data_IF_320861769106
#
_entry.id   IF_320861769106
#
_cell.length_a   1.000
_cell.length_b   1.000
_cell.length_c   1.000
_cell.angle_alpha   90.00
_cell.angle_beta   90.00
_cell.angle_gamma   90.00
#
_symmetry.space_group_name_H-M   'P 1'
#
loop_
_entity.id
_entity.type
_entity.pdbx_description
1 polymer ?
#
# COMPACT_ATOMS: atom_id res chain seq x y z
N UNK A 1 -16.06 28.98 -16.64
CA UNK A 1 -16.43 28.22 -15.01
C UNK A 1 -16.96 26.89 -15.00
N UNK A 2 -15.63 26.17 -15.04
CA UNK A 2 -15.46 24.86 -15.15
C UNK A 2 -16.06 24.45 -13.52
N UNK A 3 -17.50 23.56 -13.61
CA UNK A 3 -18.12 22.88 -12.40
C UNK A 3 -17.15 22.18 -11.71
N UNK A 4 -16.57 22.28 -10.60
CA UNK A 4 -15.74 21.68 -9.43
C UNK A 4 -16.88 20.71 -9.10
N UNK A 5 -16.53 19.18 -10.11
CA UNK A 5 -17.52 17.85 -9.30
C UNK A 5 -16.81 17.75 -8.13
N UNK A 6 -18.41 17.75 -7.48
CA UNK A 6 -18.48 17.81 -5.68
C UNK A 6 -17.82 15.94 -5.21
N UNK A 7 -17.38 15.43 -5.18
CA UNK A 7 -16.98 14.88 -4.34
C UNK A 7 -17.93 13.56 -4.17
N UNK A 8 -18.76 12.04 -5.04
CA UNK A 8 -19.66 11.33 -4.62
C UNK A 8 -19.34 11.03 -2.87
N UNK A 9 -20.68 10.90 -2.36
CA UNK A 9 -21.26 10.05 -1.10
C UNK A 9 -19.88 9.10 -0.56
N UNK A 10 -19.15 8.33 -1.05
CA UNK A 10 -18.59 7.06 -1.29
C UNK A 10 -17.02 7.45 -1.04
N UNK A 11 -16.75 8.63 -1.56
CA UNK A 11 -15.22 9.22 -1.59
C UNK A 11 -15.12 9.76 0.08
N UNK A 12 -16.11 10.26 0.34
CA UNK A 12 -16.22 11.50 1.68
C UNK A 12 -16.20 10.18 2.70
N UNK A 13 -16.18 8.54 2.87
CA UNK A 13 -16.61 7.43 3.60
C UNK A 13 -14.92 7.35 3.59
N UNK A 14 -14.15 7.34 2.70
CA UNK A 14 -12.66 7.00 2.67
C UNK A 14 -11.75 7.90 3.49
N UNK A 15 -11.90 9.32 3.08
CA UNK A 15 -11.37 10.45 4.03
C UNK A 15 -11.53 10.16 5.58
N UNK A 16 -12.67 9.84 5.94
CA UNK A 16 -13.15 9.63 7.24
C UNK A 16 -12.26 8.89 8.10
N UNK A 17 -11.69 7.87 7.87
CA UNK A 17 -10.89 6.72 8.50
C UNK A 17 -9.39 7.36 8.31
N UNK A 18 -8.68 8.20 7.59
CA UNK A 18 -7.54 9.22 7.51
C UNK A 18 -7.35 9.75 8.72
N UNK A 19 -8.40 10.74 8.76
CA UNK A 19 -8.78 11.79 9.99
C UNK A 19 -9.27 11.26 11.21
N UNK A 20 -10.33 10.50 11.45
CA UNK A 20 -10.92 9.86 12.51
C UNK A 20 -10.01 8.56 12.84
N UNK A 21 -8.96 8.30 12.88
CA UNK A 21 -8.25 6.94 13.34
C UNK A 21 -8.48 6.67 14.88
N UNK A 22 -8.91 5.30 15.28
CA UNK A 22 -8.79 4.73 16.86
C UNK A 22 -7.10 5.36 17.62
N UNK A 23 -7.88 4.79 18.69
CA UNK A 23 -6.54 5.34 19.80
C UNK A 23 -5.20 4.08 19.53
N UNK A 24 -4.00 5.16 19.11
CA UNK A 24 -3.51 3.90 18.88
C UNK A 24 -2.27 3.90 17.25
N UNK A 25 -3.55 4.00 16.38
CA UNK A 25 -3.20 4.66 15.22
C UNK A 25 -2.61 6.17 14.72
N UNK A 26 -1.42 6.16 14.10
CA UNK A 26 -0.77 7.63 14.23
C UNK A 26 -1.90 8.30 13.42
N UNK A 27 -1.72 9.69 13.52
CA UNK A 27 -2.80 10.24 12.92
C UNK A 27 -2.18 11.59 12.38
N UNK A 28 -3.01 12.43 11.17
CA UNK A 28 -2.49 13.45 10.41
C UNK A 28 -2.13 14.89 11.90
N UNK A 29 -0.99 15.11 11.19
CA UNK A 29 -0.77 16.47 11.93
C UNK A 29 -1.88 17.70 11.19
N UNK A 30 -1.82 18.83 12.43
CA UNK A 30 -2.12 19.98 11.63
C UNK A 30 -1.65 20.54 10.79
N UNK A 31 -1.99 20.60 9.42
CA UNK A 31 -1.19 21.39 8.20
C UNK A 31 -1.60 22.84 8.40
N UNK A 32 -0.86 23.83 8.77
CA UNK A 32 -1.49 25.19 9.25
C UNK A 32 -1.55 26.18 7.75
N UNK A 33 -1.10 25.49 6.60
CA UNK A 33 -1.74 25.22 5.31
C UNK A 33 -3.37 25.05 4.80
N UNK A 34 -3.76 25.65 4.89
CA UNK A 34 -5.38 24.89 4.14
C UNK A 34 -5.13 24.11 2.66
N UNK A 35 -4.23 25.08 2.06
CA UNK A 35 -4.55 24.61 0.23
C UNK A 35 -3.01 23.56 0.12
N UNK A 36 -2.22 23.17 1.14
CA UNK A 36 -1.29 22.53 1.23
C UNK A 36 -2.47 20.88 1.98
N UNK A 37 -3.02 21.15 2.52
CA UNK A 37 -4.39 19.90 3.19
C UNK A 37 -5.16 19.70 1.75
N UNK A 38 -5.64 20.90 1.60
CA UNK A 38 -6.59 20.36 0.11
C UNK A 38 -5.77 19.54 -0.78
N UNK A 39 -4.62 19.66 -0.80
CA UNK A 39 -3.76 19.33 -2.20
C UNK A 39 -3.61 17.60 -1.71
N UNK A 40 -2.84 17.80 -0.14
CA UNK A 40 -2.85 16.28 0.19
C UNK A 40 -3.88 15.23 0.27
N UNK A 41 -5.02 15.90 0.61
CA UNK A 41 -6.66 15.62 0.32
C UNK A 41 -6.88 15.13 -0.84
N UNK A 42 -6.82 15.75 -2.01
CA UNK A 42 -7.04 15.42 -3.56
C UNK A 42 -5.81 14.67 -3.79
N UNK A 43 -4.47 14.38 -3.39
CA UNK A 43 -3.78 12.77 -3.84
C UNK A 43 -4.34 12.02 -3.46
N UNK A 44 -4.99 11.78 -2.17
CA UNK A 44 -5.43 10.84 -1.46
C UNK A 44 -6.29 10.39 -2.55
N UNK A 45 -7.36 11.04 -3.25
CA UNK A 45 -8.52 10.71 -3.93
C UNK A 45 -7.90 9.75 -5.10
N UNK A 46 -7.07 10.72 -5.67
CA UNK A 46 -6.24 10.36 -7.13
C UNK A 46 -6.05 8.86 -6.71
N UNK A 47 -5.04 8.75 -5.76
CA UNK A 47 -4.49 7.17 -5.22
C UNK A 47 -5.51 6.14 -5.34
N UNK A 48 -6.56 6.32 -4.28
CA UNK A 48 -7.70 5.70 -4.47
C UNK A 48 -8.78 5.30 -5.47
N UNK A 49 -9.00 6.12 -6.21
CA UNK A 49 -9.76 5.98 -7.75
C UNK A 49 -8.60 5.42 -8.52
N UNK A 50 -7.38 5.24 -8.31
CA UNK A 50 -6.36 4.98 -9.26
C UNK A 50 -6.38 3.35 -10.04
N UNK A 51 -6.62 2.79 -11.06
CA UNK A 51 -7.45 1.64 -11.74
C UNK A 51 -6.15 0.53 -10.87
N UNK A 52 -4.72 0.72 -10.28
CA UNK A 52 -4.06 -0.04 -9.54
C UNK A 52 -4.51 -0.53 -8.30
N UNK A 53 -5.49 0.34 -7.77
CA UNK A 53 -5.61 0.07 -6.15
C UNK A 53 -7.26 -0.39 -6.17
N UNK A 54 -8.30 0.27 -7.38
CA UNK A 54 -9.83 -0.29 -7.82
C UNK A 54 -8.88 -1.22 -8.81
N UNK A 55 -8.71 -2.32 -9.07
CA UNK A 55 -8.00 -3.46 -9.78
C UNK A 55 -9.35 -3.90 -10.22
N UNK A 56 -10.10 -4.36 -11.62
CA UNK A 56 -10.91 -5.11 -11.41
C UNK A 56 -10.96 -7.06 -11.04
N UNK A 57 -9.88 -7.16 -11.01
CA UNK A 57 -9.07 -8.33 -10.66
C UNK A 57 -9.41 -8.47 -8.78
N UNK A 58 -8.96 -7.20 -8.14
CA UNK A 58 -9.04 -6.89 -6.59
C UNK A 58 -10.90 -7.15 -6.12
N UNK A 59 -11.09 -6.62 -6.83
CA UNK A 59 -12.90 -5.76 -6.53
C UNK A 59 -13.87 -7.30 -6.81
N UNK A 60 -13.43 -8.23 -7.58
CA UNK A 60 -13.99 -9.28 -8.32
C UNK A 60 -13.84 -10.40 -7.03
N UNK A 61 -12.39 -10.59 -6.95
CA UNK A 61 -12.03 -11.05 -5.70
C UNK A 61 -13.01 -11.17 -4.24
N UNK A 62 -13.39 -9.92 -3.84
CA UNK A 62 -14.25 -9.66 -2.97
C UNK A 62 -15.77 -10.41 -2.66
N UNK A 63 -15.70 -10.91 -3.93
CA UNK A 63 -17.56 -11.89 -4.10
C UNK A 63 -17.07 -12.68 -4.60
N UNK A 64 -15.87 -13.63 -5.45
CA UNK A 64 -16.08 -14.50 -6.02
C UNK A 64 -15.16 -15.24 -5.12
N UNK A 65 -15.20 -16.21 -5.10
CA UNK A 65 -14.23 -17.30 -4.08
C UNK A 65 -13.64 -17.96 -5.49
N UNK A 66 -12.32 -17.91 -4.96
CA UNK A 66 -11.16 -18.86 -5.73
C UNK A 66 -10.83 -20.01 -5.06
N UNK A 67 -10.45 -20.90 -6.46
CA UNK A 67 -9.98 -22.34 -5.57
C UNK A 67 -9.12 -22.38 -5.23
N UNK A 68 -8.55 -23.36 -4.07
CA UNK A 68 -7.24 -23.67 -3.84
C UNK A 68 -6.10 -23.13 -4.57
N UNK A 69 -5.34 -23.70 -5.71
CA UNK A 69 -4.76 -23.36 -6.17
C UNK A 69 -4.50 -22.04 -7.08
N UNK A 70 -5.91 -21.20 -7.16
CA UNK A 70 -5.68 -19.87 -7.20
C UNK A 70 -5.01 -18.63 -6.53
N UNK A 71 -6.14 -19.58 -5.22
CA UNK A 71 -5.10 -18.99 -4.25
C UNK A 71 -3.75 -18.78 -3.76
N UNK A 72 -3.37 -20.13 -4.18
CA UNK A 72 -1.96 -20.35 -3.76
C UNK A 72 -1.21 -19.36 -4.91
N UNK A 73 -1.71 -19.48 -6.15
CA UNK A 73 -0.49 -18.51 -7.23
C UNK A 73 -1.24 -17.13 -7.31
N UNK A 74 -2.25 -16.78 -6.67
CA UNK A 74 -2.18 -15.04 -5.85
C UNK A 74 -1.31 -14.96 -4.58
N UNK A 75 -1.17 -16.01 -4.03
CA UNK A 75 -0.55 -15.56 -2.42
C UNK A 75 0.68 -15.45 -2.92
N UNK A 76 1.58 -16.42 -3.87
CA UNK A 76 2.43 -16.50 -4.36
C UNK A 76 3.15 -15.18 -4.70
N UNK A 77 2.28 -14.60 -5.64
CA UNK A 77 3.13 -13.20 -6.42
C UNK A 77 2.90 -12.76 -5.33
N UNK A 78 1.77 -12.21 -4.31
CA UNK A 78 2.34 -11.16 -2.98
C UNK A 78 2.94 -11.72 -2.07
N UNK A 79 4.01 -12.82 -2.43
CA UNK A 79 5.10 -12.79 -1.33
C UNK A 79 6.36 -11.87 -1.83
N UNK A 80 6.37 -12.22 -3.05
CA UNK A 80 6.93 -11.88 -3.98
C UNK A 80 7.21 -9.89 -4.16
N UNK A 81 5.55 -9.51 -4.13
CA UNK A 81 5.88 -8.09 -4.24
C UNK A 81 6.25 -7.49 -2.32
N UNK A 82 6.24 -8.27 -1.56
CA UNK A 82 5.88 -7.65 -0.22
C UNK A 82 7.37 -8.06 0.35
N UNK A 83 7.88 -9.25 0.23
CA UNK A 83 8.90 -9.67 1.00
C UNK A 83 10.32 -8.48 1.08
N UNK A 84 10.41 -7.53 1.01
CA UNK A 84 11.80 -6.28 1.07
C UNK A 84 11.23 -4.94 1.18
N UNK A 85 10.08 -4.79 1.39
CA UNK A 85 9.33 -3.39 1.48
C UNK A 85 10.46 -2.92 2.99
N UNK A 86 10.37 -3.69 4.10
CA UNK A 86 11.03 -2.97 5.00
C UNK A 86 12.36 -2.41 5.10
N UNK A 87 13.26 -3.17 4.26
CA UNK A 87 14.57 -2.97 3.89
C UNK A 87 14.16 -1.64 2.87
N UNK A 88 13.54 -1.29 2.22
CA UNK A 88 13.37 -0.34 0.88
C UNK A 88 13.38 0.56 1.53
N UNK A 89 12.17 0.89 2.27
CA UNK A 89 11.75 2.09 3.24
C UNK A 89 12.97 2.89 4.39
N UNK A 90 13.32 1.85 4.92
CA UNK A 90 14.82 1.99 5.74
C UNK A 90 15.60 2.06 4.82
N UNK A 91 15.65 2.20 3.91
CA UNK A 91 17.07 3.30 2.38
C UNK A 91 16.46 4.50 2.51
N UNK A 92 15.47 4.88 2.56
CA UNK A 92 14.61 6.13 2.77
C UNK A 92 15.97 7.18 3.18
N UNK A 93 15.60 6.76 4.36
CA UNK A 93 17.06 7.65 5.76
C UNK A 93 18.01 7.69 5.19
N UNK A 94 18.89 7.79 4.55
CA UNK A 94 20.08 7.83 3.75
C UNK A 94 19.85 9.19 2.82
N UNK A 95 18.12 9.24 2.21
CA UNK A 95 18.06 10.55 1.41
C UNK A 95 17.87 11.33 1.90
N UNK A 96 17.63 11.56 3.16
CA UNK A 96 17.30 13.18 4.11
C UNK A 96 18.17 13.37 5.35
N UNK A 97 18.25 14.74 5.11
CA UNK A 97 19.10 15.23 6.51
C UNK A 97 17.94 15.95 7.81
N UNK A 98 16.80 15.39 7.43
CA UNK A 98 15.46 16.29 7.77
C UNK A 98 14.61 15.11 8.92
N UNK A 99 15.20 15.69 10.52
CA UNK A 99 14.46 14.52 11.49
C UNK A 99 13.02 14.00 11.41
N UNK A 100 11.84 14.65 11.03
CA UNK A 100 10.86 14.32 10.90
C UNK A 100 10.58 13.90 9.99
N UNK A 101 10.92 13.63 8.94
CA UNK A 101 11.13 12.88 7.97
C UNK A 101 11.55 11.13 8.12
N UNK A 102 12.98 11.34 8.56
CA UNK A 102 13.49 10.12 9.45
C UNK A 102 12.54 9.73 10.62
N UNK A 103 11.88 10.15 11.27
CA UNK A 103 11.20 9.73 12.16
C UNK A 103 10.14 9.19 11.63
N UNK A 104 9.41 9.38 10.96
CA UNK A 104 8.05 8.64 9.87
C UNK A 104 8.44 7.24 9.78
N UNK A 105 9.67 7.41 8.61
CA UNK A 105 10.63 6.09 8.53
C UNK A 105 10.83 5.08 9.11
N UNK A 106 11.67 5.81 10.53
CA UNK A 106 11.74 4.90 11.68
C UNK A 106 10.75 4.21 12.22
N UNK A 107 9.75 4.89 12.45
CA UNK A 107 8.53 4.31 12.96
C UNK A 107 7.58 3.46 11.89
N UNK A 108 7.30 3.65 10.73
CA UNK A 108 7.06 2.62 9.70
C UNK A 108 7.41 1.07 9.74
N UNK A 109 8.94 1.59 9.81
CA UNK A 109 9.94 0.44 9.98
C UNK A 109 9.40 -0.79 11.30
N UNK A 110 9.64 0.33 11.78
CA UNK A 110 9.42 -0.48 13.71
C UNK A 110 7.87 -1.24 13.91
N UNK A 111 7.34 -0.64 13.40
CA UNK A 111 5.57 -1.49 12.98
C UNK A 111 6.41 -2.68 12.50
N UNK A 112 6.42 -3.05 11.13
CA UNK A 112 7.22 -4.15 10.20
C UNK A 112 8.28 -5.41 10.95
N UNK A 113 9.22 -4.66 11.38
CA UNK A 113 10.26 -5.27 12.02
C UNK A 113 10.83 -5.10 13.60
N UNK A 114 9.66 -4.00 14.36
CA UNK A 114 10.18 -4.23 15.63
C UNK A 114 9.37 -4.77 16.50
N UNK A 115 8.16 -5.78 15.68
CA UNK A 115 6.88 -6.71 16.78
C UNK A 115 8.02 -7.98 17.20
N UNK A 116 7.39 -8.86 18.15
CA UNK A 116 7.54 -10.20 17.81
C UNK A 116 5.76 -10.89 18.41
N UNK A 117 5.79 -11.64 16.87
CA UNK A 117 5.98 -11.80 15.91
C UNK A 117 6.00 -10.36 15.15
N UNK A 118 6.90 -10.36 14.04
CA UNK A 118 7.48 -9.26 13.35
C UNK A 118 5.83 -9.47 11.87
N UNK A 119 5.45 -8.57 11.46
CA UNK A 119 4.30 -8.72 10.22
C UNK A 119 4.65 -9.50 8.88
N UNK A 120 6.05 -9.87 8.53
CA UNK A 120 6.99 -11.04 7.85
C UNK A 120 6.40 -12.74 8.42
N UNK A 121 6.59 -12.20 9.52
CA UNK A 121 6.68 -13.96 10.34
C UNK A 121 4.84 -14.31 10.40
N UNK A 122 4.20 -13.20 10.70
CA UNK A 122 2.51 -13.33 10.81
C UNK A 122 1.97 -13.28 9.40
N UNK A 123 2.66 -13.16 8.34
CA UNK A 123 2.06 -13.36 6.95
C UNK A 123 2.75 -14.93 6.17
N UNK A 124 4.06 -15.03 6.46
CA UNK A 124 4.42 -16.64 6.48
C UNK A 124 3.72 -17.48 7.38
N UNK A 125 3.24 -17.18 8.36
CA UNK A 125 2.33 -18.27 9.08
C UNK A 125 0.95 -18.16 8.42
N UNK A 126 0.33 -17.32 7.65
CA UNK A 126 -1.06 -17.34 6.97
C UNK A 126 -0.11 -18.50 5.71
N UNK A 127 0.60 -17.74 4.84
CA UNK A 127 0.77 -18.43 3.93
C UNK A 127 1.14 -19.76 3.57
N UNK A 128 1.44 -20.66 4.99
CA UNK A 128 1.64 -21.82 5.35
C UNK A 128 0.61 -22.97 5.44
N UNK A 129 -0.76 -21.85 6.22
CA UNK A 129 -1.59 -22.44 5.79
C UNK A 129 -2.88 -22.59 5.30
N UNK A 130 -2.16 -22.16 3.84
CA UNK A 130 -2.82 -21.90 2.71
C UNK A 130 -2.06 -23.08 1.76
N UNK A 131 -0.82 -23.97 2.31
CA UNK A 131 -0.37 -24.25 1.79
C UNK A 131 1.31 -24.09 0.74
N UNK A 132 1.13 -22.38 1.64
CA UNK A 132 2.67 -21.94 0.75
C UNK A 132 3.37 -21.67 1.52
N UNK A 133 4.42 -22.85 1.72
CA UNK A 133 5.19 -22.86 2.44
C UNK A 133 6.84 -22.38 1.73
N UNK A 134 7.55 -22.15 2.79
CA UNK A 134 9.25 -21.84 2.27
C UNK A 134 9.66 -23.03 1.10
N UNK A 135 9.54 -24.50 1.32
CA UNK A 135 9.84 -25.40 0.01
C UNK A 135 9.26 -24.70 -1.81
N UNK A 136 7.62 -24.29 -1.14
CA UNK A 136 7.06 -24.12 -2.19
C UNK A 136 7.50 -22.87 -2.57
N UNK A 137 7.60 -22.06 -2.08
CA UNK A 137 8.59 -20.42 -2.43
C UNK A 137 9.87 -20.38 -2.85
N UNK A 138 10.52 -21.63 -2.56
CA UNK A 138 12.02 -21.70 -3.26
C UNK A 138 12.07 -21.99 -4.68
N UNK A 139 10.78 -22.80 -4.85
CA UNK A 139 10.89 -23.18 -6.39
C UNK A 139 9.98 -22.73 -6.94
N UNK A 140 9.41 -21.48 -6.40
CA UNK A 140 8.15 -20.82 -6.81
C UNK A 140 8.66 -19.38 -8.07
N UNK A 141 8.69 -19.32 -9.28
CA UNK A 141 8.98 -18.52 -10.37
C UNK A 141 7.85 -16.90 -10.33
N UNK A 142 8.61 -15.87 -9.86
CA UNK A 142 6.98 -14.66 -9.63
C UNK A 142 7.40 -14.31 -11.14
N UNK A 143 5.91 -13.81 -11.52
CA UNK A 143 5.78 -13.30 -13.02
C UNK A 143 7.16 -12.00 -13.12
N UNK A 144 7.24 -11.56 -14.15
CA UNK A 144 8.08 -10.71 -15.20
C UNK A 144 7.84 -9.34 -14.09
N UNK A 145 5.95 -9.36 -14.10
CA UNK A 145 5.36 -7.92 -13.83
C UNK A 145 5.72 -7.75 -11.91
N UNK A 146 5.91 -8.30 -11.33
CA UNK A 146 5.96 -9.05 -9.86
C UNK A 146 7.64 -8.62 -9.32
N UNK A 147 8.41 -9.33 -10.54
CA UNK A 147 9.57 -8.78 -10.19
C UNK A 147 10.04 -7.32 -10.51
N UNK A 148 9.74 -6.86 -11.59
CA UNK A 148 9.45 -5.38 -12.09
C UNK A 148 8.77 -4.56 -10.63
N UNK A 149 7.62 -4.85 -10.51
CA UNK A 149 7.34 -4.15 -9.03
C UNK A 149 7.89 -3.96 -8.20
N UNK A 150 8.67 -4.99 -7.27
CA UNK A 150 9.35 -5.03 -6.43
C UNK A 150 10.92 -4.20 -6.86
N UNK A 151 11.66 -4.40 -7.78
CA UNK A 151 12.75 -3.66 -8.36
C UNK A 151 12.66 -2.23 -8.39
N UNK A 152 11.18 -1.93 -8.99
CA UNK A 152 10.86 -0.66 -9.50
C UNK A 152 10.57 0.22 -8.06
N UNK A 153 9.50 -0.69 -6.89
CA UNK A 153 10.03 0.41 -5.58
C UNK A 153 11.39 0.10 -5.59
N UNK A 154 12.35 -0.68 -4.96
CA UNK A 154 13.58 -0.89 -4.41
C UNK A 154 13.86 0.79 -5.25
N UNK A 155 13.82 1.01 -6.60
CA UNK A 155 14.70 2.05 -7.45
C UNK A 155 13.85 3.69 -7.24
N UNK A 156 12.50 3.30 -6.60
CA UNK A 156 11.88 4.51 -5.97
C UNK A 156 12.42 5.10 -5.03
N UNK A 157 12.50 4.13 -3.82
CA UNK A 157 12.60 4.11 -2.37
C UNK A 157 14.28 4.74 -2.17
N UNK A 158 15.38 4.29 -3.22
CA UNK A 158 16.32 4.25 -2.23
C UNK A 158 17.46 5.14 -3.63
N UNK A 159 16.76 5.61 -4.93
CA UNK A 159 17.43 5.78 -6.34
C UNK A 159 16.70 7.29 -6.18
N UNK A 160 15.56 7.51 -6.29
CA UNK A 160 14.76 8.85 -6.17
C UNK A 160 15.46 10.37 -5.59
N UNK A 161 14.68 11.13 -5.75
CA UNK A 161 15.06 12.37 -4.68
C UNK A 161 14.23 11.84 -3.81
N UNK A 162 13.99 12.88 -2.85
CA UNK A 162 13.36 12.55 -1.79
C UNK A 162 11.66 13.01 -1.87
N UNK A 163 11.15 13.73 -2.70
CA UNK A 163 9.63 14.07 -2.34
C UNK A 163 9.49 13.07 -3.78
N UNK A 164 9.93 12.44 -4.73
CA UNK A 164 9.58 11.25 -5.41
C UNK A 164 9.01 10.02 -4.79
N UNK A 165 10.81 9.92 -3.37
CA UNK A 165 10.47 8.78 -3.13
C UNK A 165 9.18 8.98 -2.00
N UNK A 166 8.65 10.13 -1.39
CA UNK A 166 7.59 10.14 -0.42
C UNK A 166 6.59 10.26 -1.58
N UNK A 167 6.39 10.28 -2.31
CA UNK A 167 5.64 10.05 -3.49
C UNK A 167 5.33 8.39 -3.52
N UNK A 168 5.81 8.18 -4.05
CA UNK A 168 6.01 6.67 -4.04
C UNK A 168 5.23 5.56 -2.56
N UNK A 169 5.86 6.17 -1.75
CA UNK A 169 5.18 5.85 -0.48
C UNK A 169 4.17 6.07 0.31
N UNK A 170 3.73 7.24 -0.44
CA UNK A 170 2.24 7.84 0.52
C UNK A 170 1.62 7.17 -0.53
N UNK A 171 1.64 6.71 -1.92
CA UNK A 171 0.79 6.03 -2.86
C UNK A 171 0.43 4.58 -2.50
N UNK A 172 1.86 4.15 -2.02
CA UNK A 172 1.85 2.65 -1.14
C UNK A 172 0.91 2.22 -0.15
N UNK A 173 1.11 3.31 0.79
CA UNK A 173 0.37 3.22 1.87
C UNK A 173 -0.61 3.49 2.02
N UNK A 174 -1.29 4.32 1.12
CA UNK A 174 -2.60 4.26 0.99
C UNK A 174 -3.43 3.83 -0.14
N UNK A 175 -2.56 2.59 -1.00
CA UNK A 175 -2.85 1.88 -1.69
C UNK A 175 -3.41 0.69 -1.08
N UNK A 176 -2.25 0.13 -0.10
CA UNK A 176 -2.65 -0.50 0.55
C UNK A 176 -3.34 -0.75 1.99
N UNK A 177 -3.60 0.20 2.54
CA UNK A 177 -4.65 0.62 3.13
C UNK A 177 -6.27 0.16 2.82
N UNK A 178 -6.36 0.32 1.50
CA UNK A 178 -7.90 -0.18 0.41
C UNK A 178 -7.46 -1.81 0.43
N UNK A 179 -6.22 -1.85 -0.17
CA UNK A 179 -6.28 -3.32 -0.80
C UNK A 179 -6.28 -4.48 -0.27
N UNK A 180 -5.86 -4.38 1.49
CA UNK A 180 -5.82 -5.38 2.61
C UNK A 180 -7.42 -5.69 3.12
N UNK A 181 -8.33 -4.36 3.08
CA UNK A 181 -9.39 -4.61 3.10
C UNK A 181 -9.86 -4.95 1.97
N UNK A 182 -9.67 -5.02 1.08
CA UNK A 182 -10.47 -5.91 -0.43
C UNK A 182 -10.00 -7.56 -0.20
N UNK A 183 -8.89 -7.78 0.05
CA UNK A 183 -7.98 -8.90 0.42
C UNK A 183 -8.65 -9.92 1.42
N UNK A 184 -8.73 -8.97 2.85
CA UNK A 184 -9.97 -9.46 3.67
C UNK A 184 -11.29 -9.78 3.27
N UNK A 185 -11.95 -8.67 2.96
CA UNK A 185 -12.97 -8.89 2.56
C UNK A 185 -13.39 -10.67 1.67
N UNK A 186 -12.37 -10.64 0.54
CA UNK A 186 -11.97 -12.06 0.02
C UNK A 186 -12.25 -13.12 0.94
N UNK A 187 -11.31 -12.92 1.42
CA UNK A 187 -10.92 -13.92 2.65
C UNK A 187 -11.93 -14.46 3.62
N UNK A 188 -12.52 -13.41 3.87
CA UNK A 188 -14.23 -13.85 4.38
C UNK A 188 -14.91 -14.26 3.47
N UNK A 189 -15.45 -14.16 2.45
CA UNK A 189 -16.14 -14.61 1.00
C UNK A 189 -15.63 -16.42 1.02
N UNK A 190 -14.15 -16.76 1.38
CA UNK A 190 -13.57 -17.71 1.13
C UNK A 190 -14.08 -18.74 2.19
N UNK A 191 -14.45 -17.97 3.32
CA UNK A 191 -14.93 -18.88 4.29
C UNK A 191 -14.16 -19.06 5.47
N UNK A 192 -12.79 -18.04 5.09
CA UNK A 192 -12.11 -17.94 6.08
C UNK A 192 -12.19 -17.19 7.71
N UNK A 193 -11.95 -17.82 8.91
CA UNK A 193 -12.45 -17.15 10.19
C UNK A 193 -11.34 -15.76 10.03
N UNK A 194 -11.39 -15.45 11.76
CA UNK A 194 -11.06 -13.92 12.07
C UNK A 194 -9.22 -14.19 11.72
N UNK A 195 -9.26 -15.81 12.63
CA UNK A 195 -7.84 -15.81 13.34
C UNK A 195 -6.94 -16.26 11.71
N UNK A 196 -7.41 -16.77 10.59
CA UNK A 196 -6.63 -17.05 9.62
C UNK A 196 -6.53 -15.66 8.89
N UNK A 197 -7.52 -14.96 9.33
CA UNK A 197 -7.27 -13.37 8.30
C UNK A 197 -6.83 -12.27 9.67
N UNK A 198 -5.83 -12.39 10.71
CA UNK A 198 -5.62 -11.75 11.35
C UNK A 198 -4.32 -11.05 10.64
N UNK A 199 -3.52 -11.46 9.96
CA UNK A 199 -2.42 -10.55 9.23
C UNK A 199 -3.05 -9.29 8.78
N UNK A 200 -4.58 -10.05 7.58
CA UNK A 200 -5.00 -8.84 6.66
C UNK A 200 -5.94 -7.82 7.53
N UNK A 201 -6.36 -8.23 8.94
CA UNK A 201 -7.33 -7.49 9.53
C UNK A 201 -5.90 -6.04 9.98
N UNK A 202 -5.36 -6.75 10.90
CA UNK A 202 -4.19 -5.91 11.89
C UNK A 202 -3.76 -4.74 10.61
N UNK A 203 -3.38 -5.18 9.09
CA UNK A 203 -2.65 -3.99 8.40
C UNK A 203 -3.66 -2.98 7.96
N UNK A 204 -5.22 -3.52 7.81
CA UNK A 204 -6.29 -2.33 7.76
C UNK A 204 -5.92 -1.06 8.79
N UNK A 205 -6.18 -1.37 9.95
CA UNK A 205 -5.49 -0.22 10.18
C UNK A 205 -3.64 0.75 10.42
N UNK A 206 -2.60 -0.38 10.78
CA UNK A 206 -2.02 -0.17 10.87
C UNK A 206 -1.34 0.87 9.01
N UNK A 207 -1.90 0.38 8.22
CA UNK A 207 -1.45 0.89 6.88
C UNK A 207 -1.95 2.54 7.01
N UNK A 208 -3.54 2.71 7.54
CA UNK A 208 -3.66 3.80 7.68
C UNK A 208 -2.74 5.24 8.44
N UNK A 209 -2.21 4.10 9.49
CA UNK A 209 -1.32 5.07 10.17
C UNK A 209 -0.27 4.99 9.65
N UNK A 210 0.10 4.63 8.69
CA UNK A 210 1.72 4.42 8.05
C UNK A 210 0.98 6.00 6.89
N UNK A 211 -0.15 5.60 6.57
CA UNK A 211 0.04 6.59 4.90
C UNK A 211 -0.34 8.10 6.01
N UNK A 212 -0.89 8.20 6.83
CA UNK A 212 -0.78 9.73 7.71
C UNK A 212 0.35 9.85 8.19
N UNK A 213 1.52 8.98 8.69
CA UNK A 213 2.90 9.28 8.52
C UNK A 213 3.30 9.61 7.76
N UNK A 214 3.46 9.34 6.20
CA UNK A 214 3.89 9.75 5.14
C UNK A 214 3.32 11.24 4.50
N UNK A 215 1.87 11.23 4.83
CA UNK A 215 1.29 12.90 4.92
C UNK A 215 1.97 13.81 5.89
N UNK A 216 2.38 13.57 7.16
CA UNK A 216 2.82 14.58 7.71
C UNK A 216 4.22 14.65 7.23
N UNK A 217 5.04 13.66 6.85
CA UNK A 217 6.68 13.52 6.28
C UNK A 217 6.76 14.82 5.46
N UNK A 218 5.62 14.72 4.53
CA UNK A 218 5.82 15.20 3.11
C UNK A 218 5.05 16.77 3.16
N UNK A 219 4.09 16.99 4.33
CA UNK A 219 2.83 18.23 4.19
C UNK A 219 4.10 19.29 4.36
N UNK A 220 5.02 19.46 5.11
CA UNK A 220 5.95 20.51 5.04
C UNK A 220 6.55 21.27 3.22
N UNK A 221 6.76 20.32 2.75
CA UNK A 221 7.22 20.05 1.15
C UNK A 221 6.97 20.22 0.17
N UNK A 222 5.52 19.97 -0.12
CA UNK A 222 4.80 20.33 -1.22
C UNK A 222 3.65 22.01 -1.30
N UNK A 223 5.36 22.66 -0.59
CA UNK A 223 4.41 24.23 -0.85
C UNK A 223 4.93 24.88 -2.20
N UNK A 224 5.67 23.96 -2.98
CA UNK A 224 6.16 24.77 -4.36
C UNK A 224 5.62 23.77 -5.50
N UNK A 225 5.37 24.29 -6.44
CA UNK A 225 4.68 23.11 -8.19
C UNK A 225 5.66 22.44 -8.38
N UNK A 226 7.45 22.33 -8.21
CA UNK A 226 8.05 21.98 -8.70
C UNK A 226 8.24 20.58 -7.74
N UNK A 227 7.58 20.90 -6.47
CA UNK A 227 8.09 19.72 -5.61
C UNK A 227 6.72 18.67 -5.48
N UNK A 228 5.63 19.26 -5.70
CA UNK A 228 4.43 18.46 -6.05
C UNK A 228 4.43 18.09 -7.22
N UNK A 229 5.56 18.25 -8.86
CA UNK A 229 5.83 17.56 -9.88
C UNK A 229 6.34 16.04 -9.38
N UNK A 230 7.31 16.53 -8.58
CA UNK A 230 8.34 15.17 -8.33
C UNK A 230 7.31 14.18 -7.25
N UNK A 231 6.96 14.68 -6.26
CA UNK A 231 5.69 13.96 -5.60
C UNK A 231 4.72 12.91 -5.99
N UNK A 232 3.59 13.45 -6.77
CA UNK A 232 3.16 13.41 -8.42
C UNK A 232 3.61 12.10 -9.56
N UNK A 233 4.88 12.41 -10.10
CA UNK A 233 5.37 11.65 -10.22
C UNK A 233 5.94 10.25 -10.04
N UNK A 234 6.45 10.14 -8.66
CA UNK A 234 6.89 8.99 -7.68
C UNK A 234 5.43 8.31 -7.32
N UNK A 235 4.10 9.03 -6.85
CA UNK A 235 2.88 8.19 -6.75
C UNK A 235 2.54 7.57 -7.83
N UNK A 236 2.46 7.81 -9.13
CA UNK A 236 1.46 7.53 -9.97
C UNK A 236 2.47 6.42 -11.24
N UNK A 237 4.07 6.89 -10.62
CA UNK A 237 5.14 5.45 -10.91
C UNK A 237 4.81 4.52 -10.58
N UNK A 238 4.87 4.27 -9.00
CA UNK A 238 4.47 3.35 -8.31
C UNK A 238 3.10 2.52 -8.31
N UNK A 239 2.00 3.54 -8.37
CA UNK A 239 0.59 3.04 -9.01
C UNK A 239 0.64 2.41 -10.22
N UNK A 240 1.57 3.03 -11.36
CA UNK A 240 1.71 1.95 -12.91
C UNK A 240 2.62 0.73 -12.22
N UNK A 241 3.24 0.69 -11.59
CA UNK A 241 3.64 -0.88 -11.38
C UNK A 241 2.85 -1.72 -10.72
N UNK A 242 2.01 -1.22 -9.65
CA UNK A 242 0.66 -1.92 -9.17
C UNK A 242 -0.30 -2.37 -9.95
N UNK A 243 -0.89 -1.57 -11.24
CA UNK A 243 -1.82 -1.48 -11.96
C UNK A 243 -1.03 -2.96 -13.40
N UNK A 244 -0.11 -3.07 -13.52
CA UNK A 244 0.97 -3.88 -13.98
C UNK A 244 0.79 -5.42 -13.45
N UNK A 245 1.37 -5.23 -12.44
CA UNK A 245 1.69 -6.54 -11.40
C UNK A 245 -0.14 -7.27 -11.32
N UNK A 246 -1.38 -6.51 -10.95
CA UNK A 246 -2.52 -6.98 -11.12
C UNK A 246 -2.67 -7.46 -12.42
N UNK A 247 -2.63 -6.66 -13.19
CA UNK A 247 -2.99 -7.28 -14.52
C UNK A 247 -2.38 -8.54 -14.72
N UNK A 248 -1.01 -8.53 -14.47
CA UNK A 248 -0.34 -10.30 -14.79
C UNK A 248 -0.75 -11.53 -13.51
N UNK A 249 -1.35 -10.55 -12.40
CA UNK A 249 -2.04 -11.71 -11.39
C UNK A 249 -3.16 -12.66 -11.85
N UNK A 250 -4.40 -10.93 -12.62
CA UNK A 250 -5.40 -11.41 -13.22
C UNK A 250 -5.59 -12.65 -14.05
N UNK A 251 -4.30 -12.34 -15.59
CA UNK A 251 -4.12 -13.44 -16.06
C UNK A 251 -3.81 -14.95 -15.65
N UNK A 252 -2.77 -14.28 -14.50
CA UNK A 252 -2.40 -16.07 -14.39
C UNK A 252 -3.24 -16.72 -13.19
N UNK A 253 -4.05 -16.01 -12.42
CA UNK A 253 -5.35 -16.27 -11.68
C UNK A 253 -6.28 -17.25 -12.64
N UNK A 254 -6.93 -16.45 -13.79
CA UNK A 254 -7.91 -16.21 -14.24
C UNK A 254 -9.49 -16.25 -13.78
N UNK A 255 -9.07 -15.23 -13.03
CA UNK A 255 -10.57 -14.75 -12.45
C UNK A 255 -11.03 -13.22 -13.59
N UNK A 256 -11.84 -14.48 -14.31
CA UNK A 256 -12.77 -13.12 -14.95
C UNK A 256 -13.47 -11.98 -14.14
N UNK A 257 -12.84 -10.26 -14.80
CA UNK A 257 -13.49 -9.34 -13.90
C UNK A 257 -14.91 -8.99 -13.94
#
# INVERSE_FOLDING_TARGET
MTELNVPDADVKAVWDHFDHVEPGIRRRIAVQDPAIKEYLDGMLARIAGHRGVEHPYLNAYRTTRLTPEQERLMYSECHYFFRYLPFYITGMAIKTRDEMILREIILNVADEVGGDPTHSTLFARFLARIGIDKEHLDHYKPLEVTTRLNDGIRILYTESPINKALGALYADETMSSIMVSKINDGLGNQGYDKDMRHFWQLHIDVEVGHSNSVFNAIAPYVGSPAARAEFEEGAFEFLGLVERYWDGVQRLVGLEA
#
